data_IF_021288832303
#
_entry.id   IF_021288832303
#
_cell.length_a   1.000
_cell.length_b   1.000
_cell.length_c   1.000
_cell.angle_alpha   90.00
_cell.angle_beta   90.00
_cell.angle_gamma   90.00
#
_symmetry.space_group_name_H-M   'P 1'
#
loop_
_entity.id
_entity.type
_entity.pdbx_description
1 polymer ?
#
# COMPACT_ATOMS: atom_id res chain seq x y z
N UNK A 1 -9.21 -12.34 19.25
CA UNK A 1 -8.39 -12.77 18.69
C UNK A 1 -7.47 -11.91 17.83
N UNK A 2 -6.09 -11.47 18.21
CA UNK A 2 -5.08 -10.59 17.51
C UNK A 2 -5.04 -10.76 15.82
N UNK A 3 -5.10 -10.44 15.58
CA UNK A 3 -5.19 -10.21 14.06
C UNK A 3 -3.47 -10.76 13.30
N UNK A 4 -3.18 -11.55 12.40
CA UNK A 4 -2.02 -12.39 12.70
C UNK A 4 -1.03 -11.11 11.72
N UNK A 5 -1.56 -10.34 11.50
CA UNK A 5 -0.41 -9.09 10.76
C UNK A 5 -1.03 -7.91 10.97
N UNK A 6 -0.50 -6.92 11.38
CA UNK A 6 -1.12 -5.36 11.09
C UNK A 6 -0.02 -4.63 10.58
N UNK A 7 -0.44 -3.63 10.21
CA UNK A 7 0.28 -2.64 9.71
C UNK A 7 0.42 -1.31 10.35
N UNK A 8 1.71 -0.85 11.05
CA UNK A 8 1.86 0.13 11.64
C UNK A 8 2.60 1.37 11.32
N UNK A 9 1.98 2.29 10.63
CA UNK A 9 2.95 3.95 10.63
C UNK A 9 3.76 4.13 11.27
N UNK A 10 4.90 4.70 10.98
CA UNK A 10 6.30 5.50 11.59
C UNK A 10 6.41 6.00 10.36
N UNK A 11 7.55 7.71 11.27
CA UNK A 11 8.31 8.70 10.16
C UNK A 11 9.44 8.26 10.52
N UNK A 12 10.29 8.33 10.10
CA UNK A 12 11.68 8.68 9.51
C UNK A 12 12.48 9.77 9.15
N UNK A 13 12.82 10.23 9.97
CA UNK A 13 13.63 12.24 9.52
C UNK A 13 14.10 12.42 10.53
N UNK A 14 15.45 12.18 10.69
CA UNK A 14 16.26 12.73 11.65
C UNK A 14 16.98 14.31 11.36
N UNK A 15 16.84 14.74 10.83
CA UNK A 15 17.14 16.11 10.27
C UNK A 15 15.98 16.61 10.67
N UNK A 16 14.58 16.38 11.48
CA UNK A 16 13.86 16.76 12.21
C UNK A 16 12.96 18.10 11.12
N UNK A 17 12.95 17.95 10.01
CA UNK A 17 12.12 18.43 8.75
C UNK A 17 11.04 18.79 8.99
N UNK A 18 10.26 17.83 9.46
CA UNK A 18 8.83 18.08 9.84
C UNK A 18 7.73 18.18 7.92
N UNK A 19 8.74 17.02 7.52
CA UNK A 19 8.14 16.98 6.00
C UNK A 19 7.54 15.61 5.61
N UNK A 20 7.37 14.85 6.47
CA UNK A 20 6.73 13.38 6.52
C UNK A 20 5.46 13.28 7.00
N UNK A 21 4.79 12.54 7.02
CA UNK A 21 3.54 12.03 8.17
C UNK A 21 3.22 10.64 7.29
N UNK A 22 2.63 9.50 8.38
CA UNK A 22 2.43 8.19 8.21
C UNK A 22 1.22 8.25 8.77
N UNK A 23 -0.19 7.53 8.91
CA UNK A 23 -1.15 7.18 9.34
C UNK A 23 -2.32 6.56 8.72
N UNK A 24 -3.21 6.07 9.31
CA UNK A 24 -3.93 5.58 9.00
C UNK A 24 -5.37 6.62 9.18
N UNK A 25 -6.10 6.95 8.21
CA UNK A 25 -6.98 7.94 8.19
C UNK A 25 -8.26 6.95 8.02
N UNK A 26 -9.03 7.43 8.64
CA UNK A 26 -10.98 7.13 8.47
C UNK A 26 -11.26 7.77 7.18
N UNK A 27 -12.28 7.23 6.52
CA UNK A 27 -12.86 7.86 5.08
C UNK A 27 -11.73 7.72 3.99
N UNK A 28 -10.84 7.22 4.12
CA UNK A 28 -9.87 7.48 2.84
C UNK A 28 -9.58 6.09 2.37
N UNK A 29 -9.80 5.14 2.77
CA UNK A 29 -9.40 3.60 1.65
C UNK A 29 -10.05 3.14 0.79
N UNK A 30 -10.32 2.00 -0.14
CA UNK A 30 -10.73 2.16 -0.84
C UNK A 30 -12.12 1.18 -0.32
N UNK A 31 -12.98 1.89 -0.93
CA UNK A 31 -14.67 1.42 -0.38
C UNK A 31 -14.70 -0.31 -0.36
N UNK A 32 -15.41 -0.68 0.67
CA UNK A 32 -15.85 -2.09 0.38
C UNK A 32 -17.34 -2.80 1.33
N UNK A 33 -17.85 -2.38 0.96
CA UNK A 33 -19.34 -2.97 1.47
C UNK A 33 -19.81 -1.22 2.56
N UNK A 34 -19.08 -0.27 2.16
CA UNK A 34 -19.45 1.33 2.67
C UNK A 34 -20.74 1.57 2.29
N UNK A 35 -21.26 2.59 2.89
CA UNK A 35 -22.53 3.48 3.05
C UNK A 35 -22.25 4.66 2.83
N UNK A 36 -23.32 5.08 1.49
CA UNK A 36 -23.48 5.97 0.73
C UNK A 36 -24.90 6.29 1.21
N UNK A 37 -25.12 7.81 0.87
CA UNK A 37 -26.13 8.44 1.36
C UNK A 37 -26.61 9.65 0.87
N UNK A 38 -27.43 9.58 0.00
CA UNK A 38 -27.76 10.94 -1.27
C UNK A 38 -29.10 11.92 -0.37
N UNK A 39 -29.29 12.19 0.52
CA UNK A 39 -29.62 13.14 1.23
C UNK A 39 -31.23 12.11 0.98
N UNK A 40 -30.98 11.24 1.02
CA UNK A 40 -33.05 10.53 1.17
C UNK A 40 -32.88 8.84 1.74
N UNK A 41 -31.53 8.28 0.99
CA UNK A 41 -31.37 6.64 0.96
C UNK A 41 -29.95 6.48 1.02
N UNK A 42 -30.05 5.50 2.17
CA UNK A 42 -28.50 5.15 2.08
C UNK A 42 -28.33 3.35 0.98
N UNK A 43 -27.50 3.75 0.49
CA UNK A 43 -27.02 2.54 -0.35
C UNK A 43 -25.83 1.64 0.18
N UNK A 44 -25.26 0.38 -0.34
CA UNK A 44 -24.16 0.11 0.08
C UNK A 44 -23.48 0.66 -1.17
N UNK A 45 -22.46 0.35 -1.14
CA UNK A 45 -21.20 1.15 -2.46
C UNK A 45 -19.78 0.08 -1.91
N UNK A 46 -19.58 0.02 -3.11
CA UNK A 46 -17.93 -1.04 -3.45
C UNK A 46 -17.44 -0.31 -4.51
N UNK A 47 -15.99 -0.14 -4.18
CA UNK A 47 -15.17 -0.13 -5.33
C UNK A 47 -14.85 -0.88 -6.37
N UNK A 48 -14.80 -1.05 -7.69
CA UNK A 48 -14.53 -2.23 -8.32
C UNK A 48 -13.15 -2.57 -7.84
N UNK A 49 -12.53 -1.91 -7.81
CA UNK A 49 -10.92 -2.64 -7.11
C UNK A 49 -10.89 -3.60 -6.19
N UNK A 50 -11.89 -3.19 -5.61
CA UNK A 50 -11.99 -3.57 -4.10
C UNK A 50 -12.79 -4.55 -3.55
N UNK A 51 -14.32 -5.10 -4.91
CA UNK A 51 -15.16 -5.50 -4.48
C UNK A 51 -15.07 -7.02 -4.84
N UNK A 52 -15.78 -7.86 -4.18
CA UNK A 52 -15.13 -9.50 -4.20
C UNK A 52 -14.87 -9.97 -5.31
N UNK A 53 -15.36 -9.61 -6.79
CA UNK A 53 -14.89 -9.88 -7.42
C UNK A 53 -13.55 -9.73 -8.45
N UNK A 54 -12.97 -8.77 -7.60
CA UNK A 54 -11.35 -7.93 -7.56
C UNK A 54 -10.53 -9.16 -6.62
N UNK A 55 -11.38 -9.72 -6.14
CA UNK A 55 -10.61 -10.23 -4.79
C UNK A 55 -10.83 -10.05 -3.51
N UNK A 56 -11.96 -8.76 -3.72
CA UNK A 56 -12.39 -8.25 -2.06
C UNK A 56 -11.27 -7.21 -1.32
N UNK A 57 -11.46 -6.99 -0.07
CA UNK A 57 -11.10 -6.25 0.63
C UNK A 57 -11.03 -6.54 1.95
N UNK A 58 -10.31 -5.86 2.62
CA UNK A 58 -10.31 -6.30 3.69
C UNK A 58 -11.73 -6.84 4.84
N UNK A 59 -11.86 -7.96 5.14
CA UNK A 59 -13.19 -8.48 5.39
C UNK A 59 -13.64 -7.77 6.98
N UNK A 60 -12.27 -7.24 7.62
CA UNK A 60 -13.11 -6.13 8.66
C UNK A 60 -13.19 -4.27 8.51
N UNK A 61 -13.28 -4.92 7.20
CA UNK A 61 -13.88 -2.88 6.56
C UNK A 61 -15.62 -3.40 6.58
N UNK A 62 -16.02 -2.87 7.77
CA UNK A 62 -17.47 -2.82 8.17
C UNK A 62 -17.81 -1.28 8.02
N UNK A 63 -18.97 -1.04 7.42
CA UNK A 63 -19.34 0.04 7.31
C UNK A 63 -19.47 1.44 8.67
N UNK A 64 -18.96 2.42 8.27
CA UNK A 64 -18.20 3.23 8.75
C UNK A 64 -16.52 2.97 9.14
N UNK A 65 -16.13 2.07 8.67
CA UNK A 65 -14.72 1.70 9.48
C UNK A 65 -13.48 1.63 7.70
N UNK A 66 -14.18 2.12 7.18
CA UNK A 66 -13.22 2.22 5.58
C UNK A 66 -12.29 3.07 5.94
N UNK A 67 -10.55 2.86 6.20
CA UNK A 67 -9.50 3.46 6.25
C UNK A 67 -8.41 3.69 5.03
N UNK A 68 -7.75 4.43 5.02
CA UNK A 68 -6.36 4.14 4.24
C UNK A 68 -5.44 5.01 5.02
N UNK A 69 -4.14 4.10 4.37
CA UNK A 69 -3.03 4.48 4.80
C UNK A 69 -2.26 5.45 3.93
N UNK A 70 -2.52 6.61 4.81
CA UNK A 70 -2.11 7.74 4.17
C UNK A 70 -0.10 7.78 4.38
N UNK A 71 0.52 8.07 3.14
CA UNK A 71 1.89 8.35 3.58
C UNK A 71 1.74 9.68 2.57
N UNK A 72 2.98 10.75 3.21
CA UNK A 72 3.13 12.01 2.68
C UNK A 72 4.51 12.05 2.85
N UNK A 73 5.47 12.51 2.13
CA UNK A 73 6.34 13.32 1.82
C UNK A 73 6.49 14.69 1.00
N UNK A 74 6.21 15.72 1.81
CA UNK A 74 6.24 17.03 0.85
C UNK A 74 7.30 18.06 0.63
N UNK A 75 8.73 17.41 0.74
CA UNK A 75 9.96 17.76 0.08
C UNK A 75 10.27 17.18 -1.11
N UNK A 76 11.38 17.51 -1.14
CA UNK A 76 12.13 17.01 -2.43
C UNK A 76 12.74 15.72 -1.76
N UNK A 77 13.19 14.75 -2.90
CA UNK A 77 13.71 13.44 -2.54
C UNK A 77 14.99 13.22 -1.92
N UNK A 78 15.68 13.98 -2.09
CA UNK A 78 17.17 14.34 -1.84
C UNK A 78 16.83 14.71 0.51
N UNK A 79 15.90 15.05 0.56
CA UNK A 79 15.48 15.00 1.91
C UNK A 79 15.14 13.75 2.81
N UNK A 80 16.40 13.69 3.48
CA UNK A 80 16.73 12.37 4.29
C UNK A 80 15.83 12.01 5.24
N UNK A 81 14.38 11.60 4.66
CA UNK A 81 13.05 10.95 5.70
C UNK A 81 12.38 10.89 4.51
N UNK A 82 11.26 9.80 5.64
CA UNK A 82 10.30 8.68 5.19
C UNK A 82 9.54 8.58 5.84
N UNK A 83 8.74 8.79 4.70
CA UNK A 83 7.04 7.96 5.72
C UNK A 83 6.78 6.41 5.43
N UNK A 84 6.52 6.17 6.22
CA UNK A 84 6.33 4.18 6.31
C UNK A 84 5.17 3.46 6.98
N UNK A 85 5.13 2.21 6.81
CA UNK A 85 4.48 1.19 7.64
C UNK A 85 5.45 -0.09 7.54
N UNK A 86 5.73 -0.23 9.14
CA UNK A 86 5.88 -1.85 9.49
C UNK A 86 4.83 -3.22 9.51
N UNK A 87 5.17 -3.76 8.65
CA UNK A 87 4.25 -5.26 8.78
C UNK A 87 4.69 -6.20 9.95
N UNK A 88 3.88 -5.88 10.75
CA UNK A 88 4.15 -7.31 12.05
C UNK A 88 3.22 -8.33 11.48
N UNK A 89 3.97 -9.31 12.34
CA UNK A 89 3.53 -11.04 12.53
C UNK A 89 3.89 -11.41 10.95
N UNK A 90 4.62 -11.30 10.34
CA UNK A 90 5.45 -11.54 9.22
C UNK A 90 6.51 -11.89 9.30
N UNK A 91 6.86 -12.47 10.71
CA UNK A 91 8.40 -13.13 10.29
C UNK A 91 8.15 -14.56 10.75
N UNK A 92 9.04 -15.13 10.21
CA UNK A 92 8.82 -16.72 9.83
C UNK A 92 7.97 -17.10 8.60
N UNK A 93 7.53 -16.44 7.99
CA UNK A 93 6.24 -16.51 6.75
C UNK A 93 7.36 -17.15 5.79
N UNK A 94 6.77 -18.34 4.75
CA UNK A 94 7.25 -17.99 3.50
C UNK A 94 5.96 -17.10 2.56
N UNK A 95 6.91 -16.31 2.11
CA UNK A 95 6.22 -15.13 1.14
C UNK A 95 6.51 -16.08 -0.18
N UNK A 96 4.31 -15.26 -0.28
CA UNK A 96 4.24 -16.01 -1.93
C UNK A 96 3.49 -14.86 -2.64
N UNK A 97 2.99 -13.70 -1.99
CA UNK A 97 2.95 -12.75 -2.47
C UNK A 97 2.75 -11.48 -1.27
N UNK A 98 3.28 -10.10 -2.01
CA UNK A 98 2.94 -9.14 -1.73
C UNK A 98 1.93 -8.06 -2.46
N UNK A 99 1.16 -7.19 -1.89
CA UNK A 99 0.35 -6.13 -2.64
C UNK A 99 -0.22 -4.81 -1.89
N UNK A 100 -1.17 -3.87 -2.46
CA UNK A 100 -1.84 -3.20 -1.91
C UNK A 100 -2.64 -2.73 -3.08
N UNK A 101 -4.02 -2.22 -2.70
CA UNK A 101 -5.14 -1.15 -2.96
C UNK A 101 -4.50 0.40 -3.39
N UNK A 102 -4.42 0.71 -4.48
CA UNK A 102 -3.74 2.29 -4.65
C UNK A 102 -4.47 3.30 -5.28
N UNK A 103 -4.92 4.36 -4.52
CA UNK A 103 -5.76 5.37 -4.93
C UNK A 103 -5.05 6.34 -6.03
N UNK A 104 -5.48 5.31 -7.32
CA UNK A 104 -4.69 6.21 -8.16
C UNK A 104 -5.80 6.06 -9.38
N UNK A 105 -5.64 7.25 -10.48
CA UNK A 105 -6.38 7.05 -12.08
C UNK A 105 -6.05 6.20 -12.65
N UNK A 106 -6.70 5.35 -13.55
CA UNK A 106 -6.36 4.48 -14.61
C UNK A 106 -5.69 5.31 -16.16
N UNK A 107 -5.90 6.41 -16.52
CA UNK A 107 -5.56 7.21 -17.22
C UNK A 107 -3.76 6.71 -17.49
N UNK A 108 -3.97 6.20 -18.91
CA UNK A 108 -2.47 5.89 -18.75
C UNK A 108 -1.26 7.23 -19.49
N UNK A 109 -1.85 7.99 -19.82
CA UNK A 109 -1.77 9.60 -20.59
C UNK A 109 -1.25 10.52 -19.30
N UNK A 110 -2.85 10.59 -18.28
CA UNK A 110 -2.95 11.60 -17.27
C UNK A 110 -2.97 10.89 -15.96
N UNK A 111 -1.24 10.04 -15.19
CA UNK A 111 -1.79 9.62 -14.15
C UNK A 111 -2.38 10.40 -13.08
N UNK A 112 -3.33 10.37 -12.51
CA UNK A 112 -3.65 11.20 -11.18
C UNK A 112 -3.43 10.23 -9.88
N UNK A 113 -3.87 11.59 -8.46
CA UNK A 113 -3.75 10.56 -7.39
C UNK A 113 -2.68 10.52 -6.82
N UNK A 114 -2.37 9.00 -6.31
CA UNK A 114 -1.25 8.43 -5.36
C UNK A 114 0.37 8.32 -6.02
N UNK A 115 1.51 9.04 -5.74
CA UNK A 115 2.85 8.49 -6.21
C UNK A 115 2.92 7.00 -6.23
N UNK A 116 3.73 6.55 -7.65
CA UNK A 116 3.61 5.47 -7.39
C UNK A 116 4.80 5.42 -8.83
N UNK A 117 6.14 5.12 -8.17
CA UNK A 117 7.33 5.37 -8.98
C UNK A 117 8.26 3.94 -8.49
N UNK A 118 8.80 3.60 -9.30
CA UNK A 118 10.08 1.87 -9.03
C UNK A 118 10.60 2.21 -7.49
N UNK A 119 10.60 3.62 -6.97
CA UNK A 119 11.55 3.54 -5.59
C UNK A 119 10.40 3.69 -4.62
N UNK A 120 9.03 4.06 -4.59
CA UNK A 120 7.98 4.19 -3.63
C UNK A 120 6.78 4.48 -4.40
N UNK A 121 6.01 4.21 -3.69
CA UNK A 121 5.79 3.24 -1.92
C UNK A 121 6.28 1.60 -2.53
N UNK A 122 7.45 1.68 -1.70
CA UNK A 122 7.93 0.86 -1.94
C UNK A 122 7.99 -0.53 -0.47
N UNK A 123 7.81 -1.87 -0.89
CA UNK A 123 8.31 -3.17 -0.06
C UNK A 123 9.33 -3.07 0.30
N UNK A 124 10.11 -2.56 1.29
CA UNK A 124 11.57 -3.44 1.80
C UNK A 124 10.90 -4.80 2.40
N UNK A 125 11.56 -6.28 1.98
CA UNK A 125 11.79 -6.89 2.53
C UNK A 125 13.34 -7.47 3.03
N UNK A 126 13.14 -8.07 4.42
CA UNK A 126 14.67 -8.56 4.75
C UNK A 126 14.01 -10.32 4.88
N UNK A 127 15.26 -10.93 4.60
CA UNK A 127 15.02 -12.26 4.28
C UNK A 127 15.30 -12.85 5.62
N UNK A 128 15.37 -14.17 6.07
CA UNK A 128 15.86 -14.96 7.73
C UNK A 128 17.46 -14.59 7.31
N UNK A 129 18.03 -14.80 6.24
CA UNK A 129 19.29 -14.65 6.13
C UNK A 129 20.12 -13.04 6.36
N UNK A 130 19.05 -12.18 6.53
CA UNK A 130 19.09 -10.82 6.62
C UNK A 130 19.54 -10.19 5.22
N UNK A 131 19.20 -10.86 4.09
CA UNK A 131 19.50 -9.34 2.79
C UNK A 131 18.04 -8.95 3.08
N UNK A 132 18.34 -7.54 1.87
CA UNK A 132 17.55 -6.52 1.61
C UNK A 132 16.88 -6.54 0.64
N UNK A 133 15.31 -6.56 0.05
CA UNK A 133 15.05 -6.99 -0.98
C UNK A 133 13.73 -5.69 -1.34
N UNK A 134 13.97 -5.17 -2.73
CA UNK A 134 12.88 -4.14 -2.72
C UNK A 134 11.69 -4.58 -4.01
N UNK A 135 10.74 -4.08 -3.98
CA UNK A 135 9.53 -4.24 -4.62
C UNK A 135 8.53 -2.46 -4.48
N UNK A 136 8.77 -2.09 -5.76
CA UNK A 136 8.37 -0.94 -5.60
C UNK A 136 7.06 -0.69 -6.57
N UNK A 137 6.49 0.01 -6.36
CA UNK A 137 5.40 0.22 -7.15
C UNK A 137 5.23 -0.23 -8.55
N UNK A 138 5.82 0.24 -9.07
CA UNK A 138 6.49 0.00 -10.46
C UNK A 138 7.46 -0.95 -11.33
N UNK A 139 8.43 -1.74 -9.42
CA UNK A 139 9.55 -2.38 -10.36
C UNK A 139 9.67 -3.08 -9.19
N UNK A 140 9.53 -4.35 -9.60
CA UNK A 140 8.93 -5.03 -10.86
C UNK A 140 7.58 -4.96 -10.61
N UNK A 141 7.28 -4.74 -12.05
CA UNK A 141 5.65 -4.13 -13.16
C UNK A 141 4.96 -5.34 -12.09
N UNK A 142 3.97 -4.94 -11.23
CA UNK A 142 3.08 -5.57 -10.50
C UNK A 142 1.52 -6.47 -11.53
N UNK A 143 1.51 -7.34 -11.74
CA UNK A 143 0.22 -7.53 -11.47
C UNK A 143 -1.00 -6.54 -11.31
N UNK A 144 -1.56 -5.58 -11.86
CA UNK A 144 -2.53 -4.99 -11.68
C UNK A 144 -3.82 -5.24 -12.52
N UNK A 145 -4.77 -5.04 -11.57
CA UNK A 145 -6.40 -5.06 -11.85
C UNK A 145 -7.09 -3.61 -11.22
N UNK A 146 -8.52 -3.02 -12.04
CA UNK A 146 -8.67 -2.11 -11.80
C UNK A 146 -10.06 -3.09 -11.59
N UNK A 147 -10.47 -3.89 -11.76
CA UNK A 147 -11.83 -4.14 -11.87
C UNK A 147 -12.89 -3.34 -12.37
N UNK A 148 -13.10 -2.29 -13.54
CA UNK A 148 -13.60 -1.24 -13.72
C UNK A 148 -13.70 -0.07 -12.82
N UNK A 149 -12.84 -0.21 -12.09
CA UNK A 149 -12.29 1.31 -11.02
C UNK A 149 -11.40 2.70 -12.23
N UNK A 150 -12.41 3.29 -11.58
CA UNK A 150 -11.51 5.03 -12.40
C UNK A 150 -10.62 5.26 -10.86
N UNK A 151 -10.64 5.19 -10.22
CA UNK A 151 -10.08 5.66 -9.16
C UNK A 151 -8.93 5.15 -8.03
N UNK A 152 -9.20 3.30 -8.16
CA UNK A 152 -8.45 2.54 -7.47
C UNK A 152 -7.87 1.81 -8.66
N UNK A 153 -6.44 1.22 -8.09
CA UNK A 153 -5.68 -0.04 -8.93
C UNK A 153 -5.69 -0.78 -7.91
N UNK A 154 -5.51 -2.53 -7.81
CA UNK A 154 -5.21 -3.39 -7.36
C UNK A 154 -3.38 -4.14 -7.48
N UNK A 155 -2.92 -3.76 -7.06
CA UNK A 155 -1.11 -4.31 -6.88
C UNK A 155 -1.06 -5.20 -6.48
N UNK A 156 -0.63 -6.35 -7.27
CA UNK A 156 -0.03 -7.60 -6.72
C UNK A 156 1.13 -7.81 -7.26
N UNK A 157 2.36 -9.03 -6.77
CA UNK A 157 3.35 -9.34 -6.76
C UNK A 157 3.30 -11.03 -6.30
N UNK A 158 3.24 -11.59 -7.15
CA UNK A 158 3.27 -13.19 -6.99
C UNK A 158 4.57 -13.39 -7.30
N UNK A 159 4.82 -14.71 -6.89
CA UNK A 159 5.88 -15.20 -7.06
C UNK A 159 7.08 -15.18 -7.85
N UNK A 160 6.37 -14.79 -9.39
CA UNK A 160 6.74 -14.55 -10.74
C UNK A 160 7.38 -13.13 -10.66
N UNK A 161 6.86 -12.10 -10.16
CA UNK A 161 6.75 -10.51 -9.92
C UNK A 161 8.36 -10.66 -9.11
N UNK A 162 8.01 -11.56 -7.54
CA UNK A 162 8.73 -11.17 -6.57
C UNK A 162 10.51 -11.91 -7.25
N UNK A 163 10.68 -12.80 -7.60
CA UNK A 163 11.78 -13.33 -8.40
C UNK A 163 12.30 -12.18 -9.47
N UNK A 164 11.54 -11.03 -9.81
CA UNK A 164 12.05 -10.01 -10.67
C UNK A 164 12.30 -8.72 -9.69
N UNK A 165 12.27 -9.29 -8.08
CA UNK A 165 12.09 -7.67 -7.33
C UNK A 165 14.41 -7.83 -7.65
N UNK A 166 14.82 -6.38 -6.45
CA UNK A 166 15.97 -6.31 -6.43
C UNK A 166 16.43 -6.33 -5.37
N UNK A 167 17.35 -6.73 -4.72
CA UNK A 167 17.38 -8.08 -5.91
C UNK A 167 16.54 -9.27 -5.79
N UNK A 168 16.62 -10.16 -6.59
CA UNK A 168 15.52 -11.08 -6.78
C UNK A 168 14.89 -11.55 -5.68
N UNK A 169 13.79 -11.72 -5.05
CA UNK A 169 13.52 -12.57 -3.70
C UNK A 169 12.85 -13.88 -4.28
N UNK A 170 13.74 -15.05 -4.49
CA UNK A 170 13.64 -16.08 -4.43
C UNK A 170 12.23 -16.95 -3.77
N UNK A 171 11.29 -17.82 -5.14
CA UNK A 171 10.43 -19.03 -3.95
C UNK A 171 10.88 -19.40 -2.61
N UNK A 172 10.20 -19.74 -1.71
CA UNK A 172 10.18 -20.08 -0.38
C UNK A 172 10.84 -19.40 0.63
N UNK A 173 11.15 -17.78 -0.02
CA UNK A 173 11.48 -17.17 0.84
C UNK A 173 10.95 -16.63 2.37
N UNK A 174 11.96 -17.31 3.25
CA UNK A 174 11.62 -17.02 4.60
C UNK A 174 11.29 -15.53 5.34
N UNK A 175 10.60 -14.78 5.40
CA UNK A 175 10.53 -13.01 6.18
C UNK A 175 11.43 -13.49 7.42
N UNK A 176 12.09 -12.45 7.44
CA UNK A 176 12.50 -11.40 8.24
C UNK A 176 11.47 -10.21 9.27
N UNK A 177 11.50 -9.44 8.03
CA UNK A 177 10.90 -8.15 8.42
C UNK A 177 10.13 -7.59 6.78
N UNK A 178 9.19 -7.13 6.92
CA UNK A 178 8.99 -6.40 5.64
C UNK A 178 8.26 -4.79 6.36
N UNK A 179 8.37 -3.66 5.58
CA UNK A 179 8.03 -2.58 5.67
C UNK A 179 7.80 -1.54 4.06
N UNK A 180 6.87 -1.13 4.70
CA UNK A 180 6.27 -0.05 3.12
C UNK A 180 6.98 1.20 3.13
N UNK A 181 7.77 1.69 2.44
CA UNK A 181 8.77 3.06 2.51
C UNK A 181 7.86 3.96 1.58
N UNK A 182 7.97 4.97 1.50
CA UNK A 182 7.78 6.29 1.33
C UNK A 182 8.52 7.17 1.02
N UNK A 183 9.39 7.47 0.38
CA UNK A 183 11.08 8.61 0.50
C UNK A 183 11.42 9.14 -1.00
N UNK A 184 10.35 8.65 -1.75
CA UNK A 184 10.24 10.13 -3.32
C UNK A 184 9.76 10.78 -2.69
N UNK A 185 10.01 12.11 -3.22
CA UNK A 185 9.46 13.75 -2.63
C UNK A 185 8.58 14.29 -4.09
N UNK A 186 8.13 15.37 -4.11
CA UNK A 186 7.50 16.28 -5.10
C UNK A 186 8.34 16.27 -6.48
N UNK A 187 9.81 16.33 -6.51
CA UNK A 187 10.34 15.92 -8.00
C UNK A 187 11.05 15.52 -8.63
N UNK A 188 10.26 14.08 -8.35
CA UNK A 188 10.23 12.82 -9.00
C UNK A 188 8.42 11.93 -9.39
N UNK A 189 8.56 11.28 -10.08
CA UNK A 189 6.87 10.34 -10.25
C UNK A 189 6.65 11.50 -11.73
N UNK A 190 5.44 10.80 -11.84
CA UNK A 190 4.03 11.66 -13.11
C UNK A 190 3.45 12.35 -12.13
N UNK A 191 3.19 12.23 -10.71
CA UNK A 191 2.32 12.77 -10.11
C UNK A 191 2.46 14.01 -9.76
N UNK A 192 3.57 14.13 -8.98
CA UNK A 192 4.36 15.56 -8.59
C UNK A 192 3.89 15.87 -6.88
N UNK A 193 2.80 15.08 -6.61
CA UNK A 193 2.40 15.39 -5.18
C UNK A 193 2.77 15.16 -4.09
N UNK A 194 3.93 13.93 -4.01
CA UNK A 194 4.76 13.34 -2.60
C UNK A 194 3.81 12.60 -1.89
N UNK A 195 2.77 12.21 -2.42
CA UNK A 195 1.70 11.76 -1.40
C UNK A 195 1.42 10.12 -2.23
N UNK A 196 0.92 9.42 -1.14
CA UNK A 196 0.33 7.76 -1.20
C UNK A 196 -0.91 7.81 -0.83
N UNK A 197 -1.96 7.29 -0.85
CA UNK A 197 -3.20 6.77 -0.38
C UNK A 197 -3.15 5.05 -0.53
N UNK A 198 -3.24 3.97 0.39
CA UNK A 198 -3.01 2.58 0.37
C UNK A 198 -3.71 2.31 1.20
N UNK A 199 -4.37 1.01 0.76
CA UNK A 199 -5.14 -0.01 1.50
C UNK A 199 -5.38 -1.33 0.80
N UNK A 200 -6.30 -2.44 1.92
CA UNK A 200 -5.95 -3.39 1.74
C UNK A 200 -4.50 -4.32 1.32
N UNK A 201 -3.23 -3.85 2.11
CA UNK A 201 -2.40 -3.95 2.12
C UNK A 201 -2.28 -5.66 2.61
N UNK A 202 -1.36 -6.22 1.71
CA UNK A 202 -2.10 -7.48 1.23
C UNK A 202 -0.49 -8.47 1.79
N UNK A 203 -0.44 -9.72 2.52
CA UNK A 203 0.53 -10.18 2.76
C UNK A 203 0.19 -12.00 2.39
N UNK A 204 0.65 -12.48 1.56
CA UNK A 204 -0.02 -14.01 1.06
C UNK A 204 -1.48 -14.33 0.97
N UNK A 205 -2.31 -13.10 0.78
CA UNK A 205 -3.36 -13.19 0.85
C UNK A 205 -4.40 -12.56 2.04
N UNK A 206 -3.71 -12.59 2.87
CA UNK A 206 -4.14 -11.96 4.15
C UNK A 206 -4.15 -9.65 4.15
N UNK A 207 -5.03 -9.31 4.09
CA UNK A 207 -5.53 -8.09 3.51
C UNK A 207 -5.59 -7.45 4.99
N UNK A 208 -5.05 -6.16 5.22
CA UNK A 208 -5.07 -4.96 5.83
C UNK A 208 -5.90 -3.98 5.64
N UNK A 209 -6.53 -3.51 5.73
CA UNK A 209 -7.07 -2.22 5.53
C UNK A 209 -7.45 -1.26 6.21
N UNK A 210 -7.11 -1.50 7.95
CA UNK A 210 -6.55 -0.74 8.94
C UNK A 210 -5.79 -0.83 9.81
N UNK A 211 -5.20 0.39 10.75
CA UNK A 211 -4.10 0.00 11.63
C UNK A 211 -4.47 0.98 12.96
N UNK A 212 -3.29 1.27 13.86
CA UNK A 212 -3.16 2.09 14.85
C UNK A 212 -3.36 3.13 14.68
N UNK A 213 -4.05 3.56 15.38
CA UNK A 213 -3.71 5.45 15.07
C UNK A 213 -5.40 6.52 14.69
N UNK A 214 -6.30 5.52 14.58
CA UNK A 214 -7.36 6.30 14.89
C UNK A 214 -8.24 6.42 16.28
#
# INVERSE_FOLDING_TARGET
MTDPITVVPFEFDPGRTHLVRARWLRGTGCPTNATTFDGSTSTSFSDPACNALAGGGDPKDSPGKNEGLLLVKTGPTTNDAAAGADLKGVKGITLTELGYDIRKTTDPVNPAGSHCGAGAPRFNVVLADGSLHFVGCRSPTPVFTTGGSVAWQRLRWGAVELALATPPIPPASVVKSIAIVFDEGTDIGLEFIGLAVLDNIDVNGTLVGRGPGN
#
